data_IF_690971873725
#
_entry.id   IF_690971873725
#
_cell.length_a   1.000
_cell.length_b   1.000
_cell.length_c   1.000
_cell.angle_alpha   90.00
_cell.angle_beta   90.00
_cell.angle_gamma   90.00
#
_symmetry.space_group_name_H-M   'P 1'
#
loop_
_entity.id
_entity.type
_entity.pdbx_description
1 polymer ?
#
# COMPACT_ATOMS: atom_id res chain seq x y z
N UNK A 1 4.54 50.88 0.16
CA UNK A 1 5.87 50.04 -0.12
C UNK A 1 5.11 48.95 -0.36
N UNK A 2 6.02 48.18 -1.32
CA UNK A 2 5.19 47.17 -2.13
C UNK A 2 4.88 45.88 -0.79
N UNK A 3 3.72 45.13 -0.97
CA UNK A 3 4.09 44.02 -0.03
C UNK A 3 3.84 43.11 -1.21
N UNK A 4 5.04 42.49 -0.83
CA UNK A 4 6.02 41.12 -2.11
C UNK A 4 5.20 39.84 -0.66
N UNK A 5 3.77 39.30 -0.84
CA UNK A 5 3.94 38.04 -0.51
C UNK A 5 2.60 37.56 -1.17
N UNK A 6 2.78 37.00 -2.14
CA UNK A 6 2.37 36.69 -3.39
C UNK A 6 2.97 34.77 -3.72
N UNK A 7 2.85 34.21 -2.55
CA UNK A 7 3.36 32.55 -2.29
C UNK A 7 2.75 31.78 -1.84
N UNK A 8 1.65 31.63 -1.44
CA UNK A 8 1.35 30.69 -0.37
C UNK A 8 0.32 30.02 -0.99
N UNK A 9 0.49 29.20 -1.95
CA UNK A 9 -0.02 27.90 -2.42
C UNK A 9 -1.30 27.38 -1.50
N UNK A 10 -2.40 27.36 -3.09
CA UNK A 10 -4.00 27.31 -3.22
C UNK A 10 -3.55 25.39 -3.00
N UNK A 11 -4.21 24.71 -1.74
CA UNK A 11 -4.16 23.33 -2.12
C UNK A 11 -5.11 23.18 -3.24
N UNK A 12 -5.18 22.89 -4.59
CA UNK A 12 -6.02 22.42 -5.27
C UNK A 12 -5.74 21.00 -5.38
N UNK A 13 -7.11 20.30 -4.43
CA UNK A 13 -6.82 18.63 -4.65
C UNK A 13 -7.63 18.20 -5.89
N UNK A 14 -6.33 18.19 -7.15
CA UNK A 14 -6.25 17.99 -7.64
C UNK A 14 -5.14 16.75 -8.58
N UNK A 15 -5.72 16.34 -7.47
CA UNK A 15 -4.83 14.47 -7.26
C UNK A 15 -5.91 13.73 -7.91
N UNK A 16 -6.31 14.59 -9.03
CA UNK A 16 -7.03 13.27 -10.38
C UNK A 16 -5.74 12.64 -10.38
N UNK A 17 -5.31 11.10 -10.18
CA UNK A 17 -4.25 10.63 -10.73
C UNK A 17 -3.89 10.45 -11.61
N UNK A 18 -2.68 11.27 -12.23
CA UNK A 18 -2.52 11.17 -13.37
C UNK A 18 -2.08 10.38 -14.34
N UNK A 19 -3.08 9.40 -14.76
CA UNK A 19 -2.66 8.22 -15.81
C UNK A 19 -1.71 8.62 -16.31
N UNK A 20 -0.32 7.92 -16.48
CA UNK A 20 0.39 8.01 -17.41
C UNK A 20 -0.15 7.31 -18.52
N UNK A 21 -0.16 7.82 -19.05
CA UNK A 21 -0.65 7.66 -21.19
C UNK A 21 -0.97 8.72 -21.36
N UNK A 22 -1.75 10.09 -20.23
CA UNK A 22 -2.74 11.15 -21.40
C UNK A 22 -2.35 11.68 -22.47
N UNK A 23 -3.33 11.47 -23.59
CA UNK A 23 -2.47 12.94 -24.89
C UNK A 23 -2.77 14.02 -25.31
N UNK A 24 -2.40 15.10 -25.81
CA UNK A 24 -2.19 16.25 -25.44
C UNK A 24 -3.65 16.90 -26.02
N UNK A 25 -4.26 17.21 -25.28
CA UNK A 25 -6.08 18.02 -25.98
C UNK A 25 -5.90 18.41 -27.28
N UNK A 26 -5.00 19.74 -27.28
CA UNK A 26 -4.99 20.13 -28.57
C UNK A 26 -4.66 19.36 -29.60
N UNK A 27 -3.98 18.46 -29.94
CA UNK A 27 -3.16 17.70 -31.00
C UNK A 27 -4.25 16.40 -30.97
N UNK A 28 -4.98 15.94 -30.20
CA UNK A 28 -5.76 15.02 -30.03
C UNK A 28 -6.89 15.40 -30.81
N UNK A 29 -7.83 17.13 -30.78
CA UNK A 29 -8.68 16.78 -31.65
C UNK A 29 -7.89 17.56 -33.07
N UNK A 30 -6.72 17.41 -33.09
CA UNK A 30 -6.53 18.09 -34.51
C UNK A 30 -5.95 16.39 -35.14
N UNK A 31 -6.59 15.35 -34.49
CA UNK A 31 -5.97 14.01 -34.82
C UNK A 31 -4.50 13.72 -34.68
N UNK A 32 -3.99 14.01 -33.76
CA UNK A 32 -2.57 13.74 -33.37
C UNK A 32 -2.41 13.18 -32.37
N UNK A 33 -1.88 11.99 -31.85
CA UNK A 33 -1.58 11.60 -31.01
C UNK A 33 -0.24 11.70 -30.26
N UNK A 34 -0.30 12.44 -29.51
CA UNK A 34 1.17 13.26 -28.90
C UNK A 34 0.96 13.30 -26.97
N UNK A 35 1.65 12.51 -26.86
CA UNK A 35 1.73 13.01 -25.29
C UNK A 35 1.88 13.90 -24.94
N UNK A 36 1.03 14.24 -23.36
CA UNK A 36 0.49 15.73 -22.79
C UNK A 36 1.94 15.93 -21.74
N UNK A 37 2.69 17.03 -21.21
CA UNK A 37 4.01 17.32 -20.50
C UNK A 37 3.32 17.75 -19.63
N UNK A 38 2.30 18.78 -19.93
CA UNK A 38 1.87 20.11 -19.09
C UNK A 38 0.20 20.14 -19.25
N UNK A 39 -0.54 20.78 -17.98
CA UNK A 39 -1.43 20.26 -17.65
C UNK A 39 -2.17 22.29 -17.16
N UNK A 40 -3.19 22.95 -17.89
CA UNK A 40 -2.99 24.13 -17.14
C UNK A 40 -4.53 24.25 -16.81
N UNK A 41 -3.80 24.89 -15.39
CA UNK A 41 -5.16 24.51 -14.54
C UNK A 41 -6.11 26.15 -14.54
N UNK A 42 -6.36 26.65 -15.51
CA UNK A 42 -7.10 27.43 -15.96
C UNK A 42 -7.85 27.20 -17.19
N UNK A 43 -7.26 26.66 -18.47
CA UNK A 43 -8.12 26.17 -19.11
C UNK A 43 -8.57 24.79 -18.85
N UNK A 44 -8.09 23.83 -17.83
CA UNK A 44 -8.28 22.52 -17.30
C UNK A 44 -7.76 22.00 -18.99
N UNK A 45 -7.18 21.96 -19.72
CA UNK A 45 -6.84 21.30 -20.67
C UNK A 45 -5.43 20.75 -20.73
N UNK A 46 -4.72 19.48 -21.07
CA UNK A 46 -3.49 18.91 -21.23
C UNK A 46 -2.66 19.21 -22.62
N UNK A 47 -1.38 19.70 -22.13
CA UNK A 47 -0.39 20.00 -23.73
C UNK A 47 0.02 19.51 -23.73
N UNK A 48 1.50 19.13 -24.44
CA UNK A 48 2.33 18.27 -25.26
C UNK A 48 3.34 20.27 -25.26
N UNK A 49 4.60 19.76 -25.23
CA UNK A 49 5.81 21.08 -25.03
C UNK A 49 5.37 21.97 -26.29
N UNK A 50 4.68 21.42 -27.23
CA UNK A 50 4.27 22.36 -28.66
C UNK A 50 3.48 23.02 -27.94
N UNK A 51 2.24 22.87 -27.75
CA UNK A 51 1.05 23.17 -27.39
C UNK A 51 1.12 24.28 -26.21
N UNK A 52 1.95 23.75 -25.12
CA UNK A 52 2.02 24.54 -23.80
C UNK A 52 3.02 25.84 -24.45
N UNK A 53 4.19 25.49 -25.63
CA UNK A 53 5.14 27.02 -25.65
C UNK A 53 3.84 28.10 -26.56
N UNK A 54 3.06 27.18 -27.57
CA UNK A 54 1.67 28.06 -28.42
C UNK A 54 0.90 28.56 -27.09
N UNK A 55 0.48 28.00 -26.05
CA UNK A 55 -0.09 28.64 -25.22
C UNK A 55 0.09 29.54 -24.02
N UNK A 56 1.20 29.43 -24.30
CA UNK A 56 2.04 30.44 -22.82
C UNK A 56 2.52 31.63 -23.84
N UNK A 57 2.52 31.33 -25.05
CA UNK A 57 2.92 32.87 -25.90
C UNK A 57 1.79 33.85 -26.39
N UNK A 58 0.47 32.76 -26.29
CA UNK A 58 -0.57 33.44 -26.90
C UNK A 58 -1.03 34.93 -26.07
N UNK A 59 -1.48 36.02 -25.82
CA UNK A 59 -1.90 37.02 -24.94
C UNK A 59 -2.68 37.00 -23.81
N UNK A 60 -3.93 36.03 -24.48
CA UNK A 60 -5.04 35.38 -23.76
C UNK A 60 -4.70 34.39 -22.61
N UNK A 61 -3.71 33.45 -23.04
CA UNK A 61 -2.86 32.63 -21.93
C UNK A 61 -1.55 32.56 -21.54
N UNK A 62 -1.20 33.61 -21.64
CA UNK A 62 0.32 33.98 -21.35
C UNK A 62 0.65 33.87 -19.95
N UNK A 63 -0.67 34.01 -18.96
CA UNK A 63 -0.64 34.51 -17.43
C UNK A 63 -1.28 33.11 -17.29
N UNK A 64 -1.60 32.15 -17.83
CA UNK A 64 -2.48 30.89 -16.91
C UNK A 64 -1.00 30.53 -16.32
N UNK A 65 -1.95 29.59 -15.59
CA UNK A 65 -0.85 28.31 -14.37
C UNK A 65 -0.57 27.10 -14.99
N UNK A 66 0.32 26.72 -15.48
CA UNK A 66 1.13 25.35 -15.69
C UNK A 66 1.10 24.35 -14.84
N UNK A 67 1.16 23.19 -14.74
CA UNK A 67 1.61 22.29 -13.81
C UNK A 67 2.05 21.08 -14.92
N UNK A 68 3.68 20.65 -14.84
CA UNK A 68 4.14 19.79 -15.57
C UNK A 68 3.88 18.51 -15.10
N UNK A 69 3.47 17.97 -15.96
CA UNK A 69 2.89 16.40 -15.49
C UNK A 69 4.24 15.36 -15.61
N UNK A 70 4.60 15.08 -14.30
CA UNK A 70 6.02 14.47 -13.90
C UNK A 70 5.62 13.04 -14.01
N UNK A 71 6.84 12.42 -14.73
CA UNK A 71 6.64 11.10 -14.61
C UNK A 71 7.36 10.11 -13.93
N UNK A 72 6.86 10.32 -12.69
CA UNK A 72 7.39 10.17 -11.04
C UNK A 72 7.10 8.86 -10.73
N UNK A 73 8.10 7.89 -9.93
CA UNK A 73 7.65 6.59 -9.67
C UNK A 73 6.84 6.91 -8.59
N UNK A 74 5.89 5.92 -8.28
CA UNK A 74 4.98 6.38 -6.88
C UNK A 74 5.10 6.42 -5.45
N UNK A 75 6.51 6.32 -5.62
CA UNK A 75 7.16 6.77 -3.97
C UNK A 75 7.60 8.44 -4.13
N UNK A 76 7.54 8.95 -5.31
CA UNK A 76 7.85 10.36 -5.35
C UNK A 76 6.88 11.12 -5.17
N UNK A 77 5.49 10.43 -5.93
CA UNK A 77 4.41 11.25 -5.78
C UNK A 77 3.66 11.06 -4.14
N UNK A 78 4.06 10.08 -3.37
CA UNK A 78 3.97 9.80 -1.32
C UNK A 78 4.42 11.34 -1.11
N UNK A 79 6.06 11.65 -1.58
CA UNK A 79 6.28 12.94 -0.91
C UNK A 79 6.02 14.15 -1.57
N UNK A 80 5.52 14.40 -2.76
CA UNK A 80 4.68 15.60 -3.15
C UNK A 80 3.58 15.99 -2.78
N UNK A 81 2.66 14.74 -2.30
CA UNK A 81 1.58 15.04 -1.53
C UNK A 81 1.60 14.72 0.04
N UNK A 82 2.69 14.68 0.58
CA UNK A 82 2.67 15.34 1.62
C UNK A 82 3.41 16.64 2.22
N UNK A 83 3.95 17.06 0.90
CA UNK A 83 4.50 18.68 0.80
C UNK A 83 3.52 19.48 0.64
N UNK A 84 2.43 18.92 -0.27
CA UNK A 84 1.32 19.77 -0.79
C UNK A 84 0.02 19.96 0.48
N UNK A 85 0.53 19.02 1.51
CA UNK A 85 -1.00 18.87 2.41
C UNK A 85 -0.70 19.22 4.16
N UNK A 86 0.98 19.20 3.82
CA UNK A 86 1.35 19.60 5.06
C UNK A 86 1.02 21.51 5.25
N UNK A 87 0.16 21.79 6.81
CA UNK A 87 0.38 23.09 7.41
C UNK A 87 1.24 23.83 7.57
N UNK A 88 1.15 24.73 6.55
CA UNK A 88 2.38 25.75 6.97
C UNK A 88 2.64 26.54 8.02
N UNK A 89 2.39 26.22 9.47
CA UNK A 89 2.73 26.60 10.44
C UNK A 89 2.94 25.80 11.01
N UNK A 90 2.35 24.05 10.72
CA UNK A 90 2.90 23.07 11.66
C UNK A 90 3.25 21.95 10.15
N UNK A 91 4.40 21.74 9.60
CA UNK A 91 4.73 20.99 8.47
C UNK A 91 4.79 19.41 8.89
N UNK A 92 4.96 19.22 10.15
CA UNK A 92 4.43 17.89 10.48
C UNK A 92 2.68 17.36 10.25
N UNK A 93 2.01 18.34 10.02
CA UNK A 93 0.34 17.87 10.61
C UNK A 93 -0.15 18.25 9.05
N UNK A 94 -1.13 17.27 9.17
CA UNK A 94 -2.03 17.21 7.33
C UNK A 94 -2.87 18.58 7.43
N UNK A 95 -2.91 19.21 6.84
CA UNK A 95 -4.60 19.97 6.73
C UNK A 95 -5.88 19.38 6.75
N UNK A 96 -6.63 19.50 7.40
CA UNK A 96 -7.84 18.64 7.48
C UNK A 96 -8.86 19.19 7.56
N UNK A 97 -9.09 21.12 7.45
CA UNK A 97 -9.97 21.86 7.63
C UNK A 97 -10.26 22.78 7.24
N UNK A 98 -11.02 23.51 6.89
CA UNK A 98 -11.10 25.19 6.44
C UNK A 98 -11.86 25.56 7.45
N UNK A 99 -11.44 26.55 7.97
CA UNK A 99 -12.07 28.10 8.55
C UNK A 99 -12.46 28.46 7.29
N UNK A 100 -13.97 29.03 7.53
CA UNK A 100 -14.96 29.78 6.85
C UNK A 100 -14.65 30.85 7.22
N UNK A 101 -14.79 31.32 8.19
CA UNK A 101 -14.49 32.53 8.36
C UNK A 101 -12.94 33.85 7.83
N UNK A 102 -12.09 32.54 8.18
CA UNK A 102 -11.28 33.00 6.94
C UNK A 102 -10.47 32.93 5.96
N UNK A 103 -11.28 31.66 5.36
CA UNK A 103 -11.48 31.22 3.99
C UNK A 103 -9.99 30.40 3.79
N UNK A 104 -9.39 29.86 4.52
CA UNK A 104 -8.25 29.32 5.03
C UNK A 104 -8.22 27.48 5.15
N UNK A 105 -7.26 27.25 4.64
CA UNK A 105 -6.91 25.65 4.96
C UNK A 105 -5.81 25.30 6.37
N UNK A 106 -6.53 24.65 7.21
CA UNK A 106 -5.88 24.75 8.50
C UNK A 106 -5.77 23.39 8.96
N UNK A 107 -4.73 22.94 9.91
CA UNK A 107 -4.53 21.20 10.38
C UNK A 107 -5.38 21.25 12.14
N UNK A 108 -4.93 20.43 12.60
CA UNK A 108 -6.29 19.82 13.91
C UNK A 108 -5.30 21.30 15.10
N UNK A 109 -4.24 21.19 14.83
CA UNK A 109 -3.18 22.40 15.77
C UNK A 109 -3.50 23.69 15.67
N UNK A 110 -4.31 24.41 14.82
CA UNK A 110 -4.61 25.38 14.11
C UNK A 110 -5.81 25.52 14.43
N UNK A 111 -6.31 24.48 14.31
CA UNK A 111 -7.59 24.71 14.99
C UNK A 111 -8.05 25.13 16.35
N UNK A 112 -7.24 24.71 16.72
CA UNK A 112 -6.83 24.31 18.53
C UNK A 112 -6.56 25.90 18.98
N UNK A 113 -6.22 26.51 18.56
CA UNK A 113 -4.63 27.42 19.04
C UNK A 113 -5.06 28.82 18.20
N UNK A 114 -5.35 28.90 16.85
CA UNK A 114 -5.34 30.04 16.13
C UNK A 114 -6.99 29.97 15.88
N UNK A 115 -7.86 29.18 14.88
CA UNK A 115 -9.33 29.37 14.81
C UNK A 115 -9.91 29.17 15.98
N UNK A 116 -9.91 28.91 16.98
CA UNK A 116 -10.49 28.71 18.45
C UNK A 116 -11.67 29.71 18.65
N UNK A 117 -11.42 30.64 18.30
CA UNK A 117 -12.58 31.70 18.10
C UNK A 117 -13.83 31.69 16.94
N UNK A 118 -12.79 31.22 15.58
CA UNK A 118 -13.81 31.28 14.92
C UNK A 118 -15.01 30.70 14.25
N UNK A 119 -16.01 30.89 13.76
CA UNK A 119 -17.25 30.41 14.48
C UNK A 119 -17.88 29.16 13.40
N UNK A 120 -17.26 28.85 12.38
CA UNK A 120 -17.25 28.03 11.71
C UNK A 120 -15.57 27.23 11.28
N UNK A 121 -15.47 26.07 11.71
CA UNK A 121 -14.54 25.31 11.08
C UNK A 121 -15.29 24.09 10.56
N UNK A 122 -14.82 23.39 9.44
CA UNK A 122 -15.41 22.28 8.74
C UNK A 122 -14.33 21.74 8.23
N UNK A 123 -14.86 20.07 8.11
CA UNK A 123 -13.98 19.64 7.21
C UNK A 123 -13.65 20.07 5.89
N UNK A 124 -12.57 19.17 5.06
CA UNK A 124 -12.49 19.31 4.12
C UNK A 124 -13.15 18.50 3.04
N UNK A 125 -13.23 17.22 3.52
CA UNK A 125 -14.47 16.16 3.16
C UNK A 125 -16.35 16.71 3.43
N UNK A 126 -16.07 17.37 4.33
CA UNK A 126 -18.20 18.19 4.49
C UNK A 126 -17.46 19.17 3.43
N UNK A 127 -16.81 20.22 3.37
CA UNK A 127 -17.13 21.36 2.27
C UNK A 127 -17.34 20.67 0.89
N UNK A 128 -16.41 19.48 0.58
CA UNK A 128 -16.54 19.07 -0.75
C UNK A 128 -17.74 18.47 -1.35
N UNK A 129 -18.31 17.76 -0.48
CA UNK A 129 -19.50 16.71 -0.05
C UNK A 129 -20.67 17.78 -0.26
N UNK A 130 -20.81 19.35 0.73
CA UNK A 130 -22.23 19.80 0.58
C UNK A 130 -21.79 21.39 -0.20
N UNK A 131 -20.18 21.47 -0.80
CA UNK A 131 -20.77 22.40 -1.55
C UNK A 131 -20.19 23.99 -0.67
N UNK A 132 -19.98 24.44 0.48
CA UNK A 132 -20.13 25.27 1.49
C UNK A 132 -19.04 25.84 0.76
N UNK A 133 -17.81 25.46 -0.08
CA UNK A 133 -17.05 26.59 -0.61
C UNK A 133 -17.55 27.50 -1.27
N UNK A 134 -17.41 28.98 -1.06
CA UNK A 134 -17.73 30.13 -1.69
C UNK A 134 -16.35 30.29 -2.97
N UNK A 135 -16.79 29.82 -3.80
CA UNK A 135 -16.11 29.91 -5.14
C UNK A 135 -16.23 31.12 -5.76
N UNK A 136 -15.72 32.04 -5.00
CA UNK A 136 -15.87 33.58 -6.51
C UNK A 136 -15.40 33.23 -7.72
N UNK A 137 -16.86 32.81 -8.54
CA UNK A 137 -17.05 32.93 -10.21
C UNK A 137 -16.58 34.45 -10.12
N UNK A 138 -15.69 34.56 -11.35
CA UNK A 138 -15.44 36.06 -11.72
C UNK A 138 -16.89 36.83 -11.84
N UNK A 139 -17.24 37.44 -11.38
CA UNK A 139 -18.40 38.52 -11.85
C UNK A 139 -18.47 38.38 -13.45
N UNK A 140 -19.95 38.33 -13.78
CA UNK A 140 -20.23 38.67 -15.29
C UNK A 140 -19.56 39.69 -15.79
N UNK A 141 -19.16 39.75 -17.07
CA UNK A 141 -18.78 41.11 -17.21
C UNK A 141 -20.14 41.97 -17.27
N UNK A 142 -19.78 43.33 -16.66
CA UNK A 142 -20.75 44.21 -16.98
C UNK A 142 -21.39 44.56 -18.19
N UNK A 143 -22.53 44.13 -18.62
CA UNK A 143 -23.19 43.83 -19.82
C UNK A 143 -22.62 45.88 -20.80
N UNK A 144 -21.99 46.01 -21.52
CA UNK A 144 -22.05 47.26 -22.36
C UNK A 144 -23.89 47.39 -22.78
N UNK A 145 -24.66 48.22 -22.14
CA UNK A 145 -25.98 48.56 -22.53
C UNK A 145 -25.70 49.39 -23.87
N UNK A 146 -25.62 49.12 -25.12
CA UNK A 146 -26.05 49.71 -25.90
C UNK A 146 -27.56 50.65 -26.31
N UNK A 147 -27.56 51.56 -25.69
CA UNK A 147 -28.65 52.25 -26.38
C UNK A 147 -30.05 51.68 -26.13
N UNK A 148 -31.30 51.91 -26.52
CA UNK A 148 -32.14 52.05 -26.49
C UNK A 148 -32.89 52.55 -27.62
N UNK A 149 -33.53 51.96 -28.85
CA UNK A 149 -33.62 52.78 -29.97
C UNK A 149 -35.05 51.27 -30.44
N UNK A 150 -36.04 51.82 -30.24
CA UNK A 150 -37.29 51.37 -30.52
C UNK A 150 -37.35 50.36 -32.20
N UNK A 151 -37.30 49.90 -32.85
CA UNK A 151 -38.47 48.60 -33.34
C UNK A 151 -37.80 47.69 -33.50
N UNK A 152 -38.87 46.19 -33.10
CA UNK A 152 -38.72 45.17 -33.22
C UNK A 152 -39.83 44.70 -34.44
N UNK A 153 -39.81 44.73 -35.68
CA UNK A 153 -40.48 43.93 -36.84
C UNK A 153 -39.92 42.67 -36.57
N UNK A 154 -41.48 41.84 -36.34
CA UNK A 154 -41.45 40.04 -36.40
C UNK A 154 -40.09 39.40 -36.63
N UNK A 155 -39.86 38.83 -35.50
CA UNK A 155 -39.26 37.81 -35.33
C UNK A 155 -39.57 36.32 -36.61
N UNK A 156 -39.20 36.31 -37.83
CA UNK A 156 -39.33 35.49 -38.55
C UNK A 156 -38.19 34.81 -39.39
N UNK A 157 -36.71 34.91 -38.85
CA UNK A 157 -35.80 34.25 -39.11
C UNK A 157 -35.16 33.53 -38.20
N UNK A 158 -36.34 32.77 -37.65
CA UNK A 158 -35.42 31.37 -36.32
C UNK A 158 -36.23 30.29 -37.29
N UNK A 159 -36.28 29.91 -38.45
CA UNK A 159 -35.95 28.56 -39.20
C UNK A 159 -35.41 27.91 -39.99
N UNK A 160 -34.22 28.80 -40.68
CA UNK A 160 -32.78 28.49 -40.62
C UNK A 160 -32.37 27.81 -39.59
N UNK A 161 -31.98 28.81 -38.37
CA UNK A 161 -31.05 28.55 -37.04
C UNK A 161 -31.57 26.74 -36.52
N UNK A 162 -33.06 27.67 -36.40
CA UNK A 162 -33.30 26.06 -36.03
C UNK A 162 -33.26 24.62 -36.36
N UNK A 163 -33.17 24.54 -38.15
CA UNK A 163 -33.18 23.82 -39.06
C UNK A 163 -31.74 22.88 -38.58
N UNK A 164 -30.82 24.07 -38.38
CA UNK A 164 -29.02 23.79 -38.70
C UNK A 164 -29.04 23.15 -36.85
N UNK A 165 -29.43 23.39 -35.69
CA UNK A 165 -30.31 23.05 -34.23
C UNK A 165 -30.54 21.60 -34.36
N UNK A 166 -31.66 21.25 -34.96
CA UNK A 166 -32.02 20.04 -34.97
C UNK A 166 -31.10 18.97 -35.63
N UNK A 167 -30.59 19.44 -36.95
CA UNK A 167 -29.15 18.77 -37.39
C UNK A 167 -28.42 18.50 -36.71
N UNK A 168 -27.59 19.51 -35.79
CA UNK A 168 -26.63 18.91 -34.96
C UNK A 168 -26.94 17.83 -34.29
N UNK A 169 -28.29 18.11 -33.61
CA UNK A 169 -29.26 17.65 -32.44
C UNK A 169 -29.24 16.25 -32.46
N UNK A 170 -29.77 16.03 -34.07
CA UNK A 170 -29.62 14.19 -34.52
C UNK A 170 -27.99 14.14 -34.43
N UNK A 171 -27.34 14.12 -35.01
CA UNK A 171 -25.64 14.11 -34.94
C UNK A 171 -24.61 13.71 -33.57
N UNK A 172 -25.80 14.66 -32.42
CA UNK A 172 -25.20 14.45 -31.18
C UNK A 172 -25.64 13.05 -30.28
N UNK A 173 -26.78 13.26 -30.81
CA UNK A 173 -27.76 11.65 -30.32
C UNK A 173 -27.60 10.42 -30.92
N UNK A 174 -26.76 10.45 -32.34
CA UNK A 174 -26.25 9.40 -33.11
C UNK A 174 -24.91 9.23 -32.41
N UNK A 175 -23.91 9.88 -31.92
CA UNK A 175 -22.63 9.78 -31.52
C UNK A 175 -23.15 9.71 -29.95
N UNK A 176 -23.87 10.19 -29.29
CA UNK A 176 -23.81 9.43 -27.56
C UNK A 176 -24.52 7.76 -28.16
N UNK A 177 -25.17 7.22 -28.72
CA UNK A 177 -25.63 6.13 -28.57
C UNK A 177 -24.25 5.07 -29.68
N UNK A 178 -24.16 5.51 -30.02
CA UNK A 178 -22.56 4.74 -30.50
C UNK A 178 -21.52 4.91 -29.42
N UNK A 179 -21.38 5.73 -28.74
CA UNK A 179 -20.50 6.00 -27.24
C UNK A 179 -20.64 4.68 -26.44
N UNK A 180 -22.23 4.92 -26.16
CA UNK A 180 -22.91 4.20 -25.12
C UNK A 180 -22.48 2.49 -25.47
N UNK A 181 -23.24 2.43 -26.87
CA UNK A 181 -22.52 0.63 -27.13
C UNK A 181 -21.26 0.41 -27.39
N UNK A 182 -20.22 1.49 -27.57
CA UNK A 182 -18.82 1.02 -27.46
C UNK A 182 -18.84 0.67 -25.85
N UNK A 183 -19.19 1.49 -24.84
CA UNK A 183 -18.91 1.82 -23.26
C UNK A 183 -19.40 0.08 -22.80
N UNK A 184 -20.53 -0.05 -23.58
CA UNK A 184 -21.12 -1.50 -22.82
C UNK A 184 -20.46 -2.70 -23.71
N UNK A 185 -19.70 -2.48 -24.74
CA UNK A 185 -19.01 -3.64 -25.06
C UNK A 185 -17.37 -3.97 -24.77
N UNK A 186 -16.93 -2.65 -24.09
CA UNK A 186 -16.06 -2.71 -22.85
C UNK A 186 -16.14 -3.10 -22.02
N UNK A 187 -17.22 -2.67 -21.15
CA UNK A 187 -17.50 -3.52 -19.96
C UNK A 187 -17.67 -5.09 -19.72
N UNK A 188 -18.55 -5.42 -20.58
CA UNK A 188 -18.65 -6.77 -21.29
C UNK A 188 -17.35 -7.33 -21.45
N UNK A 189 -16.28 -6.77 -22.12
CA UNK A 189 -14.82 -7.64 -22.43
C UNK A 189 -13.96 -7.49 -21.13
N UNK A 190 -14.41 -6.66 -20.21
CA UNK A 190 -13.15 -6.65 -18.95
C UNK A 190 -13.93 -7.24 -17.87
N UNK A 191 -15.55 -7.67 -18.20
CA UNK A 191 -16.02 -8.29 -17.26
C UNK A 191 -15.97 -10.04 -17.71
N UNK A 192 -15.88 -10.19 -18.70
CA UNK A 192 -14.95 -11.50 -19.53
C UNK A 192 -13.99 -11.74 -18.68
N UNK A 193 -12.91 -10.22 -18.74
CA UNK A 193 -11.64 -11.10 -18.15
C UNK A 193 -11.40 -10.92 -16.73
N UNK A 194 -11.97 -10.62 -16.09
CA UNK A 194 -12.46 -10.44 -14.59
C UNK A 194 -12.94 -12.35 -14.43
N UNK A 195 -13.66 -12.68 -14.62
CA UNK A 195 -14.29 -14.04 -15.24
C UNK A 195 -12.91 -15.42 -15.14
N UNK A 196 -12.44 -14.75 -15.97
CA UNK A 196 -11.17 -15.78 -16.93
C UNK A 196 -10.42 -15.43 -15.81
N UNK A 197 -10.15 -14.38 -15.03
CA UNK A 197 -8.89 -14.51 -14.08
C UNK A 197 -9.68 -15.01 -13.00
N UNK A 198 -10.73 -14.78 -12.37
CA UNK A 198 -11.32 -15.35 -11.22
C UNK A 198 -11.16 -17.17 -11.20
N UNK A 199 -11.16 -17.63 -12.51
CA UNK A 199 -11.33 -19.01 -12.93
C UNK A 199 -9.99 -19.54 -12.77
N UNK A 200 -9.21 -18.94 -13.46
CA UNK A 200 -7.53 -19.23 -12.98
C UNK A 200 -7.27 -19.15 -11.82
N UNK A 201 -7.41 -18.48 -10.86
CA UNK A 201 -6.80 -18.20 -9.49
C UNK A 201 -7.62 -18.81 -8.72
N UNK A 202 -9.21 -19.60 -8.66
CA UNK A 202 -9.57 -20.28 -8.08
C UNK A 202 -8.66 -22.21 -8.74
N UNK A 203 -8.24 -22.40 -10.03
CA UNK A 203 -7.82 -23.68 -10.58
C UNK A 203 -6.64 -23.43 -9.69
N UNK A 204 -5.64 -22.38 -10.17
CA UNK A 204 -4.25 -22.38 -8.82
C UNK A 204 -4.17 -22.40 -7.56
N UNK A 205 -5.45 -21.94 -6.86
CA UNK A 205 -5.31 -22.24 -5.58
C UNK A 205 -5.85 -23.81 -5.14
N UNK A 206 -6.27 -24.22 -5.98
CA UNK A 206 -6.81 -25.89 -5.86
C UNK A 206 -5.93 -26.58 -5.97
N UNK A 207 -4.78 -26.43 -7.31
CA UNK A 207 -3.00 -26.70 -7.59
C UNK A 207 -2.43 -26.55 -6.20
N UNK A 208 -2.41 -25.47 -5.45
CA UNK A 208 -1.53 -25.89 -4.33
C UNK A 208 -2.01 -26.36 -3.13
N UNK A 209 -3.07 -26.31 -2.89
CA UNK A 209 -3.29 -27.23 -1.56
C UNK A 209 -3.53 -28.27 -2.07
N UNK A 210 -3.56 -28.82 -3.54
CA UNK A 210 -2.87 -30.55 -3.61
C UNK A 210 -1.87 -30.71 -3.36
N UNK A 211 -1.24 -29.65 -3.54
CA UNK A 211 0.44 -29.60 -3.89
C UNK A 211 0.81 -29.80 -2.22
N UNK A 212 0.04 -29.00 -1.34
CA UNK A 212 0.48 -28.81 -0.21
C UNK A 212 0.07 -29.97 0.58
N UNK A 213 -0.90 -30.57 0.57
CA UNK A 213 -1.34 -32.05 1.10
C UNK A 213 -0.46 -32.98 1.03
N UNK A 214 0.06 -32.86 -0.61
CA UNK A 214 1.20 -34.20 -0.96
C UNK A 214 2.27 -33.72 0.26
N UNK A 215 3.04 -32.41 -0.12
CA UNK A 215 3.69 -31.94 1.05
C UNK A 215 3.64 -32.42 3.01
N UNK A 216 2.43 -32.56 3.25
CA UNK A 216 2.02 -32.61 4.29
C UNK A 216 2.16 -34.04 4.38
N UNK A 217 1.39 -34.80 3.69
CA UNK A 217 1.10 -36.25 3.62
C UNK A 217 2.96 -36.73 3.92
N UNK A 218 3.84 -36.69 3.09
CA UNK A 218 5.35 -37.21 2.70
C UNK A 218 6.13 -37.00 3.87
N UNK A 219 5.85 -35.81 4.54
CA UNK A 219 6.90 -34.81 6.01
C UNK A 219 6.31 -35.93 7.08
N UNK A 220 4.48 -35.93 7.27
CA UNK A 220 4.13 -37.22 8.08
C UNK A 220 4.48 -38.08 8.31
N UNK A 221 4.66 -38.93 7.08
CA UNK A 221 5.53 -40.55 6.53
C UNK A 221 6.86 -40.36 7.57
N UNK A 222 7.47 -39.40 6.90
CA UNK A 222 9.11 -39.42 7.27
C UNK A 222 8.95 -39.50 9.21
N UNK A 223 8.86 -38.46 9.30
CA UNK A 223 8.60 -37.86 10.67
C UNK A 223 7.92 -39.34 11.29
N UNK A 224 7.21 -39.94 11.30
CA UNK A 224 6.57 -41.00 11.98
C UNK A 224 8.04 -42.33 12.11
N UNK A 225 8.08 -42.49 10.28
CA UNK A 225 9.25 -43.21 10.41
C UNK A 225 10.32 -43.39 11.22
N UNK A 226 11.41 -41.77 11.06
CA UNK A 226 11.93 -40.79 12.41
C UNK A 226 11.68 -41.07 13.51
N UNK A 227 10.49 -41.04 13.88
CA UNK A 227 9.98 -41.12 15.56
C UNK A 227 10.14 -42.52 15.70
N UNK A 228 9.62 -43.85 15.18
CA UNK A 228 9.71 -45.22 15.07
C UNK A 228 11.18 -45.65 15.23
N UNK A 229 12.34 -45.57 14.16
CA UNK A 229 13.58 -46.02 14.50
C UNK A 229 14.39 -45.47 15.44
N UNK A 230 13.77 -43.89 16.02
CA UNK A 230 14.75 -43.25 17.11
C UNK A 230 14.52 -44.13 18.72
N UNK A 231 12.90 -43.87 18.31
CA UNK A 231 12.19 -45.40 19.68
C UNK A 231 13.29 -46.08 19.81
N UNK A 232 13.09 -47.28 18.69
CA UNK A 232 13.61 -48.68 18.91
C UNK A 232 15.28 -48.33 18.96
N UNK A 233 15.45 -47.62 18.24
CA UNK A 233 17.10 -47.63 18.76
C UNK A 233 17.40 -46.82 19.92
N UNK A 234 16.58 -46.56 20.88
CA UNK A 234 16.49 -45.58 21.81
C UNK A 234 16.22 -47.15 23.27
N UNK A 235 15.35 -47.84 22.88
CA UNK A 235 14.99 -48.97 23.28
C UNK A 235 16.06 -50.21 23.19
N UNK A 236 16.76 -50.69 22.22
CA UNK A 236 18.01 -51.46 22.06
C UNK A 236 19.17 -50.71 23.21
N UNK A 237 19.59 -49.58 22.97
CA UNK A 237 20.60 -49.13 23.58
C UNK A 237 20.31 -49.61 25.14
N UNK A 238 19.20 -48.68 25.84
CA UNK A 238 18.72 -49.46 27.14
C UNK A 238 18.79 -50.54 27.73
N UNK A 239 18.23 -51.17 26.52
CA UNK A 239 18.44 -53.32 26.84
C UNK A 239 19.76 -53.69 26.54
N UNK A 240 20.73 -52.87 26.08
CA UNK A 240 22.28 -53.11 26.04
C UNK A 240 22.69 -52.43 27.44
N UNK A 241 22.84 -51.30 28.31
CA UNK A 241 22.96 -50.49 29.14
C UNK A 241 22.64 -51.41 30.16
N UNK A 242 20.86 -51.79 30.39
CA UNK A 242 20.96 -52.50 31.41
C UNK A 242 21.77 -54.19 31.51
N UNK A 243 21.90 -54.93 30.43
CA UNK A 243 22.32 -55.82 30.31
C UNK A 243 24.13 -55.69 30.86
N UNK A 244 24.54 -54.50 30.92
CA UNK A 244 26.20 -54.36 31.06
C UNK A 244 26.55 -53.66 32.71
N UNK A 245 25.09 -52.89 32.83
CA UNK A 245 25.23 -52.57 34.38
C UNK A 245 24.43 -53.89 35.09
N UNK A 246 23.94 -54.61 34.87
CA UNK A 246 23.78 -56.06 35.59
C UNK A 246 25.31 -57.03 35.65
N UNK A 247 26.13 -57.04 34.68
CA UNK A 247 27.21 -57.75 34.80
C UNK A 247 28.51 -56.90 35.56
N UNK A 248 28.15 -55.23 35.37
CA UNK A 248 29.09 -54.65 36.85
C UNK A 248 28.81 -54.85 37.80
N UNK A 249 27.28 -55.16 38.21
CA UNK A 249 26.66 -55.32 39.43
C UNK A 249 27.79 -56.83 39.77
N UNK A 250 26.92 -57.25 39.25
CA UNK A 250 27.75 -58.76 39.60
C UNK A 250 29.10 -59.13 39.79
N UNK A 251 29.80 -58.68 38.92
CA UNK A 251 31.51 -58.06 38.74
C UNK A 251 32.22 -57.58 40.34
N UNK A 252 30.99 -56.34 40.76
CA UNK A 252 31.39 -55.79 42.02
C UNK A 252 31.19 -56.98 43.43
N UNK A 253 29.90 -57.73 43.29
CA UNK A 253 29.70 -58.15 44.47
C UNK A 253 30.80 -59.49 44.48
N UNK A 254 31.32 -60.07 43.21
CA UNK A 254 32.81 -60.74 43.29
C UNK A 254 34.01 -60.46 43.81
N UNK A 255 34.16 -58.80 43.43
CA UNK A 255 35.06 -58.11 44.12
C UNK A 255 35.46 -57.69 45.28
N UNK A 256 34.09 -58.14 45.89
CA UNK A 256 33.70 -57.77 47.54
C UNK A 256 34.55 -58.92 47.75
N UNK A 257 33.20 -59.85 47.56
CA UNK A 257 33.67 -61.45 48.02
C UNK A 257 34.82 -62.06 48.14
N UNK A 258 36.08 -61.43 47.05
CA UNK A 258 37.43 -61.42 47.49
C UNK A 258 38.15 -60.96 48.19
N UNK A 259 37.73 -59.68 48.06
CA UNK A 259 38.46 -58.45 49.06
C UNK A 259 38.28 -59.06 50.66
N UNK A 260 36.84 -59.50 51.00
CA UNK A 260 36.92 -60.47 51.82
C UNK A 260 37.58 -61.37 52.25
N UNK A 261 37.62 -62.21 51.63
CA UNK A 261 38.83 -63.79 51.52
C UNK A 261 40.14 -63.07 51.86
N UNK A 262 40.55 -62.31 51.43
CA UNK A 262 42.05 -61.83 50.80
C UNK A 262 42.43 -61.22 52.48
N UNK A 263 40.99 -60.13 53.16
CA UNK A 263 40.77 -59.96 54.86
C UNK A 263 41.34 -60.82 55.73
N UNK A 264 40.41 -62.03 55.38
CA UNK A 264 40.60 -63.17 56.10
C UNK A 264 41.75 -63.74 56.35
N UNK A 265 42.32 -63.99 55.52
CA UNK A 265 43.95 -64.63 55.08
C UNK A 265 44.87 -63.69 55.59
N UNK A 266 44.75 -62.52 55.36
CA UNK A 266 45.34 -61.55 55.66
C UNK A 266 45.48 -61.41 57.57
N UNK A 267 44.65 -61.79 58.41
CA UNK A 267 44.33 -61.65 59.66
C UNK A 267 44.90 -62.93 60.06
N UNK A 268 44.73 -64.38 59.75
CA UNK A 268 45.06 -65.76 59.90
C UNK A 268 46.66 -65.30 59.93
N UNK A 269 47.48 -65.07 58.57
CA UNK A 269 48.62 -64.62 58.64
C UNK A 269 49.49 -63.87 59.85
N UNK A 270 49.08 -62.88 60.22
CA UNK A 270 49.05 -62.06 61.55
C UNK A 270 49.18 -62.82 62.58
N UNK A 271 47.62 -64.00 62.57
CA UNK A 271 47.96 -64.62 64.04
C UNK A 271 48.87 -65.59 64.00
N UNK A 272 49.38 -66.19 62.89
CA UNK A 272 50.20 -67.32 62.77
C UNK A 272 51.40 -66.51 63.09
N UNK A 273 52.22 -65.73 62.11
CA UNK A 273 53.66 -65.10 62.84
C UNK A 273 53.80 -64.35 64.32
N UNK A 274 52.37 -64.37 64.79
CA UNK A 274 52.46 -63.88 66.59
C UNK A 274 52.54 -65.37 67.17
N UNK A 275 51.93 -66.44 66.61
CA UNK A 275 51.98 -67.38 67.67
C UNK A 275 53.67 -68.15 67.41
N UNK A 276 54.26 -68.48 65.99
CA UNK A 276 55.58 -68.65 66.09
C UNK A 276 56.65 -67.71 66.40
N UNK A 277 56.76 -66.45 66.28
CA UNK A 277 57.03 -65.74 67.59
C UNK A 277 57.28 -66.22 68.94
N UNK A 278 55.92 -66.46 69.43
CA UNK A 278 55.81 -66.40 70.70
C UNK A 278 56.20 -68.01 71.04
N UNK A 279 56.35 -69.48 70.40
CA UNK A 279 56.68 -70.38 70.28
C UNK A 279 58.02 -70.17 70.20
N UNK A 280 58.83 -69.65 69.35
CA UNK A 280 60.75 -69.29 69.37
C UNK A 280 60.88 -68.66 70.52
N UNK A 281 60.23 -67.43 71.07
CA UNK A 281 60.99 -67.15 72.15
C UNK A 281 61.15 -67.97 73.77
N UNK A 282 59.73 -68.91 73.77
CA UNK A 282 59.61 -70.03 74.69
C UNK A 282 60.97 -71.03 74.80
N UNK A 283 61.59 -71.03 74.00
CA UNK A 283 62.50 -72.02 73.69
C UNK A 283 63.91 -72.05 73.69
N UNK A 284 64.06 -70.28 74.41
CA UNK A 284 64.92 -69.83 74.31
C UNK A 284 65.76 -70.28 76.23
#
# INVERSE_FOLDING_TARGET
MASNYSSYLRPCNAAKTLRVNELCEPCNSTGKDTAAVSYCLDCDEKFCDTCENNHTTYKSSKNHRLCKLVKAPPSDVVHLMRELTACASHPSEEIIFICIDEDKPCCNKCAVTKHRKCRQLETIEHCIKYGTVRVDTPKPRPAICWYDNDQSPAITENHASRKHSDAANAIIYEKSNKLETQLEALIQHEDQQMVFVEESHDNLKEYLQEVRSKIDSAFNQLHKKLTAQCKNQTQELNQRIQKQQTKAYFLRDKIKEHQEKLRSVQKHGQENTYSFFVVSLIKL
#
